data_IF_612406220213
#
_entry.id   IF_612406220213
#
_cell.length_a   1.000
_cell.length_b   1.000
_cell.length_c   1.000
_cell.angle_alpha   90.00
_cell.angle_beta   90.00
_cell.angle_gamma   90.00
#
_symmetry.space_group_name_H-M   'P 1'
#
loop_
_entity.id
_entity.type
_entity.pdbx_description
1 polymer ?
#
# COMPACT_ATOMS: atom_id res chain seq x y z
N UNK A 1 -16.67 13.78 -5.39
CA UNK A 1 -16.93 12.19 -5.33
C UNK A 1 -18.24 11.83 -5.93
N UNK A 2 -18.28 10.88 -6.78
CA UNK A 2 -19.14 9.69 -7.41
C UNK A 2 -19.02 8.37 -7.23
N UNK A 3 -19.97 7.84 -6.82
CA UNK A 3 -20.00 6.43 -6.71
C UNK A 3 -20.83 5.41 -8.12
N UNK A 4 -19.89 4.39 -7.87
CA UNK A 4 -20.19 2.96 -8.87
C UNK A 4 -20.38 1.77 -7.99
N UNK A 5 -20.71 0.92 -8.80
CA UNK A 5 -20.28 -0.86 -8.04
C UNK A 5 -19.05 -1.19 -9.18
N UNK A 6 -17.96 -1.87 -8.21
CA UNK A 6 -17.18 -2.47 -9.32
C UNK A 6 -17.85 -3.83 -9.51
N UNK A 7 -17.31 -3.67 -11.32
CA UNK A 7 -17.97 -4.81 -12.00
C UNK A 7 -17.36 -6.54 -11.61
N UNK A 8 -16.41 -6.30 -11.36
CA UNK A 8 -15.51 -7.76 -10.50
C UNK A 8 -16.04 -8.62 -9.11
N UNK A 9 -16.23 -7.54 -8.64
CA UNK A 9 -16.67 -8.09 -6.82
C UNK A 9 -18.10 -8.00 -6.79
N UNK A 10 -19.08 -6.70 -7.59
CA UNK A 10 -19.91 -6.44 -7.35
C UNK A 10 -20.39 -5.56 -6.07
N UNK A 11 -19.24 -4.66 -5.91
CA UNK A 11 -19.25 -4.09 -4.50
C UNK A 11 -19.42 -2.60 -4.99
N UNK A 12 -19.96 -2.12 -3.78
CA UNK A 12 -20.10 -0.43 -4.10
C UNK A 12 -19.05 0.57 -3.46
N UNK A 13 -18.77 1.61 -4.15
CA UNK A 13 -17.60 2.42 -3.64
C UNK A 13 -18.25 3.78 -4.20
N UNK A 14 -17.21 4.26 -3.57
CA UNK A 14 -17.37 5.76 -3.95
C UNK A 14 -15.76 6.40 -4.39
N UNK A 15 -15.55 7.21 -5.06
CA UNK A 15 -14.39 7.54 -6.04
C UNK A 15 -14.45 9.32 -5.74
N UNK A 16 -13.30 9.61 -5.95
CA UNK A 16 -13.13 10.77 -6.06
C UNK A 16 -11.97 10.77 -6.87
N UNK A 17 -11.54 11.53 -7.80
CA UNK A 17 -10.56 11.39 -9.08
C UNK A 17 -10.38 12.82 -9.29
N UNK A 18 -8.66 13.01 -9.75
CA UNK A 18 -8.57 14.34 -10.42
C UNK A 18 -9.36 14.37 -11.89
N UNK A 19 -9.90 15.47 -12.41
CA UNK A 19 -10.46 15.60 -13.39
C UNK A 19 -9.32 15.54 -14.91
N UNK A 20 -9.68 15.34 -15.57
CA UNK A 20 -8.48 14.99 -17.08
C UNK A 20 -8.10 16.41 -17.26
N UNK A 21 -7.28 16.57 -17.44
CA UNK A 21 -6.36 17.75 -17.43
C UNK A 21 -6.76 18.70 -17.00
N UNK A 22 -7.17 18.53 -15.28
CA UNK A 22 -6.99 19.64 -14.26
C UNK A 22 -5.65 20.23 -13.86
N UNK A 23 -5.96 21.71 -13.97
CA UNK A 23 -4.12 21.82 -13.08
C UNK A 23 -3.48 21.24 -11.93
N UNK A 24 -4.64 20.35 -11.10
CA UNK A 24 -3.65 19.97 -9.76
C UNK A 24 -4.12 18.27 -10.29
N UNK A 25 -3.11 17.71 -10.31
CA UNK A 25 -3.04 16.12 -10.72
C UNK A 25 -2.55 15.31 -9.47
N UNK A 26 -4.09 15.62 -8.30
CA UNK A 26 -3.59 15.20 -7.11
C UNK A 26 -3.92 13.71 -6.75
N UNK A 27 -4.09 12.96 -7.63
CA UNK A 27 -4.58 11.48 -7.84
C UNK A 27 -6.19 10.77 -7.66
N UNK A 28 -6.41 9.83 -7.29
CA UNK A 28 -7.46 9.23 -7.17
C UNK A 28 -7.36 8.69 -5.71
N UNK A 29 -9.26 8.50 -4.88
CA UNK A 29 -9.08 7.75 -4.03
C UNK A 29 -10.27 7.22 -3.88
N UNK A 30 -9.98 5.42 -3.63
CA UNK A 30 -11.47 4.80 -3.72
C UNK A 30 -11.85 4.93 -2.09
N UNK A 31 -13.13 4.32 -2.16
CA UNK A 31 -13.47 4.03 -0.76
C UNK A 31 -14.78 2.94 -0.94
N UNK A 32 -14.15 1.67 -0.44
CA UNK A 32 -15.24 0.40 -0.64
C UNK A 32 -16.15 0.66 0.65
N UNK A 33 -17.87 0.49 0.15
CA UNK A 33 -18.76 0.84 0.58
C UNK A 33 -19.62 -0.46 1.32
N UNK A 34 -19.28 -1.26 0.90
CA UNK A 34 -19.69 -2.61 0.90
C UNK A 34 -19.39 -3.70 2.54
N UNK A 35 -18.29 -2.22 3.24
CA UNK A 35 -17.84 -3.21 4.47
C UNK A 35 -17.44 -1.66 5.38
N UNK A 36 -17.32 -1.77 6.57
CA UNK A 36 -16.69 -0.97 7.30
C UNK A 36 -14.85 -0.98 7.06
N UNK A 37 -14.51 0.78 7.07
CA UNK A 37 -12.89 0.35 6.84
C UNK A 37 -12.23 -0.19 7.83
N UNK A 38 -11.28 -0.80 7.05
CA UNK A 38 -10.36 -1.75 7.45
C UNK A 38 -8.60 -2.03 7.70
N UNK A 39 -8.87 -1.16 6.19
CA UNK A 39 -7.15 -0.90 5.58
C UNK A 39 -7.01 0.62 4.89
N UNK A 40 -6.01 1.18 4.65
CA UNK A 40 -5.65 2.07 3.95
C UNK A 40 -4.81 1.29 2.36
N UNK A 41 -4.89 1.10 1.34
CA UNK A 41 -4.34 0.82 0.18
C UNK A 41 -3.24 1.47 -0.07
N UNK A 42 -1.97 2.10 -0.19
CA UNK A 42 -1.31 3.40 -0.87
C UNK A 42 -0.65 3.02 -2.41
N UNK A 43 -0.52 3.75 -3.08
CA UNK A 43 0.27 3.55 -4.12
C UNK A 43 0.86 4.45 -4.91
N UNK A 44 1.94 5.46 -4.06
CA UNK A 44 2.48 6.64 -4.13
C UNK A 44 3.11 6.75 -5.99
N UNK A 45 3.73 5.75 -6.35
CA UNK A 45 4.33 5.67 -7.86
C UNK A 45 3.73 4.92 -8.81
N UNK A 46 2.34 5.19 -9.51
CA UNK A 46 1.72 4.31 -10.20
C UNK A 46 2.68 3.97 -11.66
N UNK A 47 2.77 5.04 -12.15
CA UNK A 47 3.70 5.42 -13.11
C UNK A 47 5.04 5.59 -13.25
N UNK A 48 5.60 5.63 -12.12
CA UNK A 48 7.45 5.43 -12.32
C UNK A 48 7.40 3.73 -11.97
N UNK A 49 6.85 3.14 -10.87
CA UNK A 49 7.02 1.63 -10.19
C UNK A 49 5.75 0.55 -11.07
N UNK A 50 5.77 0.68 -12.68
CA UNK A 50 4.73 0.63 -13.02
C UNK A 50 4.18 -0.96 -13.08
N UNK A 51 2.57 -1.22 -13.34
CA UNK A 51 2.21 -2.45 -13.18
C UNK A 51 1.81 -1.85 -11.08
N UNK A 52 2.26 -1.23 -10.62
CA UNK A 52 1.66 -1.11 -8.86
C UNK A 52 0.75 -0.68 -8.41
N UNK A 53 -0.19 0.15 -9.87
CA UNK A 53 -1.63 0.47 -9.98
C UNK A 53 -2.71 -0.84 -9.99
N UNK A 54 -2.06 -1.67 -10.70
CA UNK A 54 -3.04 -2.89 -10.72
C UNK A 54 -2.92 -3.80 -10.12
N UNK A 55 -1.53 -3.77 -9.01
CA UNK A 55 -1.40 -4.82 -7.97
C UNK A 55 -2.11 -3.61 -6.73
N UNK A 56 -2.31 -2.54 -6.72
CA UNK A 56 -3.73 -1.37 -5.48
C UNK A 56 -5.10 -2.25 -6.09
N UNK A 57 -5.22 -1.70 -7.32
CA UNK A 57 -6.74 -2.47 -7.48
C UNK A 57 -7.24 -3.86 -7.19
N UNK A 58 -6.31 -4.78 -7.29
CA UNK A 58 -6.26 -6.03 -7.37
C UNK A 58 -6.40 -6.28 -5.73
N UNK A 59 -5.41 -5.72 -4.95
CA UNK A 59 -5.47 -5.43 -3.60
C UNK A 59 -7.22 -5.21 -2.80
N UNK A 60 -7.34 -3.91 -3.26
CA UNK A 60 -8.65 -3.21 -3.10
C UNK A 60 -10.22 -4.61 -3.21
N UNK A 61 -9.88 -5.35 -4.38
CA UNK A 61 -10.98 -6.01 -4.85
C UNK A 61 -10.79 -6.94 -3.78
N UNK A 62 -9.92 -7.53 -3.47
CA UNK A 62 -9.99 -8.99 -2.47
C UNK A 62 -9.79 -8.79 -1.07
N UNK A 63 -9.86 -7.21 -0.79
CA UNK A 63 -9.94 -6.97 0.80
C UNK A 63 -11.18 -5.76 0.79
N UNK A 64 -12.43 -6.59 1.08
CA UNK A 64 -13.34 -5.80 1.69
C UNK A 64 -13.62 -4.43 2.83
N UNK A 65 -13.84 -3.66 2.72
CA UNK A 65 -13.73 -2.49 3.30
C UNK A 65 -11.85 -1.21 3.36
N UNK A 66 -11.73 -1.58 2.47
CA UNK A 66 -10.00 -1.17 1.88
C UNK A 66 -10.58 0.43 1.58
N UNK A 67 -9.71 1.08 1.79
CA UNK A 67 -9.29 2.28 0.43
C UNK A 67 -8.38 2.23 0.15
N UNK A 68 -8.42 2.78 -1.09
CA UNK A 68 -7.53 2.67 -2.29
C UNK A 68 -6.93 4.41 -2.35
N UNK A 69 -5.71 4.79 -2.27
CA UNK A 69 -5.24 5.68 -2.30
C UNK A 69 -4.29 5.61 -3.75
N UNK A 70 -4.45 6.72 -4.33
CA UNK A 70 -3.57 6.23 -6.08
C UNK A 70 -2.77 7.80 -6.33
N UNK A 71 -1.14 8.00 -6.64
CA UNK A 71 -1.05 9.49 -6.50
C UNK A 71 -1.05 9.06 -8.31
N UNK A 72 -1.42 10.84 -8.67
CA UNK A 72 -1.84 11.28 -9.59
C UNK A 72 -0.75 12.24 -10.30
N UNK A 73 0.36 12.16 -9.89
CA UNK A 73 1.53 12.39 -10.50
C UNK A 73 2.72 11.54 -10.75
N UNK A 74 3.74 11.84 -11.66
CA UNK A 74 4.88 10.95 -11.49
C UNK A 74 6.11 11.67 -10.83
N UNK A 75 6.83 10.61 -9.80
CA UNK A 75 7.75 10.98 -8.57
C UNK A 75 8.78 11.97 -9.05
N UNK A 76 9.21 12.24 -10.58
CA UNK A 76 10.07 12.85 -10.89
C UNK A 76 9.38 14.39 -11.57
N UNK A 77 8.42 14.64 -11.09
CA UNK A 77 7.63 15.97 -11.86
C UNK A 77 8.72 17.28 -10.59
N UNK A 78 8.91 18.00 -11.25
CA UNK A 78 9.61 19.11 -10.82
C UNK A 78 10.19 18.71 -9.81
N UNK A 79 11.57 18.22 -10.54
CA UNK A 79 13.07 17.89 -9.61
C UNK A 79 12.58 17.08 -8.35
N UNK A 80 11.55 16.09 -8.17
CA UNK A 80 11.03 15.33 -7.36
C UNK A 80 10.19 15.95 -6.95
N UNK A 81 9.64 17.03 -6.38
CA UNK A 81 8.66 17.79 -5.47
C UNK A 81 6.93 16.49 -6.22
N UNK A 82 7.29 15.79 -7.18
CA UNK A 82 6.21 14.62 -7.46
C UNK A 82 5.87 13.51 -7.01
N UNK A 83 6.98 13.46 -6.02
CA UNK A 83 7.41 11.86 -5.33
C UNK A 83 7.01 11.87 -3.77
N UNK A 84 5.54 11.74 -3.89
CA UNK A 84 4.40 11.98 -2.60
C UNK A 84 4.76 10.74 -1.88
N UNK A 85 5.41 10.21 -1.84
CA UNK A 85 6.09 9.10 -0.56
C UNK A 85 7.38 10.19 0.19
N UNK A 86 7.86 11.21 -0.41
CA UNK A 86 8.35 12.14 0.56
C UNK A 86 8.41 13.66 0.65
N UNK A 87 6.91 13.52 0.38
CA UNK A 87 6.40 14.93 0.18
C UNK A 87 5.13 15.35 1.26
N UNK A 88 5.27 15.83 2.31
CA UNK A 88 4.64 16.04 3.68
C UNK A 88 2.96 17.45 2.66
N UNK A 89 3.27 17.77 2.27
CA UNK A 89 2.90 18.87 1.15
C UNK A 89 1.94 18.70 -0.04
N UNK A 90 1.20 17.45 0.20
CA UNK A 90 0.64 16.71 -0.74
C UNK A 90 -0.96 16.22 -0.30
N UNK A 91 -1.72 16.08 -1.17
CA UNK A 91 -2.69 15.81 -0.85
C UNK A 91 -2.79 14.24 -0.25
N UNK A 92 -2.15 13.36 -1.12
CA UNK A 92 -1.56 12.07 -0.75
C UNK A 92 -0.86 11.71 0.68
N UNK A 93 0.00 12.75 1.17
CA UNK A 93 0.00 12.79 2.36
C UNK A 93 -0.88 13.00 3.86
N UNK A 94 -1.78 13.87 3.00
CA UNK A 94 -2.82 14.62 4.07
C UNK A 94 -4.07 13.51 4.20
N UNK A 95 -4.03 13.01 3.41
CA UNK A 95 -5.08 11.81 3.06
C UNK A 95 -4.64 10.12 3.88
N UNK A 96 -3.59 10.36 3.82
CA UNK A 96 -2.38 8.61 4.56
C UNK A 96 -2.54 9.16 5.82
N UNK A 97 -2.54 10.34 6.14
CA UNK A 97 -2.19 10.27 7.79
C UNK A 97 -3.48 10.51 8.63
N UNK A 98 -4.60 11.33 7.48
CA UNK A 98 -5.65 11.57 8.17
C UNK A 98 -6.40 10.55 8.37
N UNK A 99 -6.37 9.22 7.77
CA UNK A 99 -6.64 7.74 7.93
C UNK A 99 -6.10 7.02 8.69
N UNK A 100 -4.48 7.06 8.43
CA UNK A 100 -4.38 6.13 9.95
C UNK A 100 -4.11 6.83 11.12
N UNK A 101 -4.56 8.12 11.72
CA UNK A 101 -4.99 8.56 12.86
C UNK A 101 -6.57 8.28 12.86
N UNK A 102 -7.40 7.94 12.36
CA UNK A 102 -8.62 7.28 12.45
C UNK A 102 -8.03 5.96 12.67
N UNK A 103 -7.66 5.38 12.88
CA UNK A 103 -7.26 3.66 13.03
C UNK A 103 -6.69 2.97 12.04
N UNK A 104 -6.97 3.38 10.74
CA UNK A 104 -6.83 2.36 9.16
C UNK A 104 -5.24 1.92 9.15
N UNK A 105 -4.85 0.72 9.29
CA UNK A 105 -3.21 0.39 8.63
C UNK A 105 -2.99 0.49 7.47
N UNK A 106 -2.10 0.98 7.20
CA UNK A 106 -1.34 1.51 6.29
C UNK A 106 -0.27 0.41 5.06
N UNK A 107 -0.68 -0.18 4.13
CA UNK A 107 -0.06 -0.74 3.20
C UNK A 107 0.23 0.18 1.90
N UNK A 108 1.95 0.40 1.90
CA UNK A 108 1.99 1.43 0.94
C UNK A 108 2.92 0.37 0.17
N UNK A 109 2.47 0.55 -1.10
CA UNK A 109 2.76 -0.34 -2.26
C UNK A 109 3.93 0.16 -3.33
N UNK A 110 5.28 -0.35 -3.15
CA UNK A 110 6.51 0.33 -4.05
C UNK A 110 7.14 -0.46 -5.27
N UNK A 111 7.29 -0.57 -5.88
CA UNK A 111 8.25 -1.56 -6.73
C UNK A 111 9.64 -1.24 -7.15
N UNK A 112 10.03 -2.27 -7.06
CA UNK A 112 11.84 -2.49 -7.50
C UNK A 112 12.11 -2.97 -8.99
N UNK A 113 13.42 -3.13 -9.46
CA UNK A 113 13.84 -3.58 -10.36
C UNK A 113 14.35 -5.29 -9.95
N UNK A 114 14.32 -6.02 -10.77
CA UNK A 114 14.60 -7.84 -10.29
C UNK A 114 15.78 -8.07 -10.17
N UNK A 115 16.72 -6.38 -10.87
CA UNK A 115 18.14 -6.70 -10.60
C UNK A 115 18.96 -6.11 -9.13
N UNK A 116 17.55 -5.20 -8.50
CA UNK A 116 18.05 -4.55 -7.06
C UNK A 116 18.02 -5.58 -5.74
N UNK A 117 17.55 -6.79 -6.21
CA UNK A 117 17.63 -7.86 -5.43
C UNK A 117 17.05 -9.23 -5.92
N UNK A 118 18.05 -9.62 -6.53
CA UNK A 118 18.09 -10.78 -7.43
C UNK A 118 17.75 -11.96 -6.28
N UNK A 119 16.25 -13.04 -6.90
CA UNK A 119 15.73 -13.78 -6.43
C UNK A 119 14.72 -13.60 -5.11
N UNK A 120 14.67 -12.25 -4.96
CA UNK A 120 13.44 -11.27 -3.80
C UNK A 120 12.29 -11.17 -4.71
N UNK A 121 10.87 -11.63 -4.24
CA UNK A 121 9.96 -11.35 -4.87
C UNK A 121 8.82 -10.02 -4.34
N UNK A 122 9.85 -9.95 -2.81
CA UNK A 122 8.95 -8.79 -1.59
C UNK A 122 10.10 -8.50 -0.76
N UNK A 123 10.47 -7.04 -0.55
CA UNK A 123 10.85 -6.30 0.70
C UNK A 123 9.70 -6.07 1.18
N UNK A 124 9.48 -6.56 2.71
CA UNK A 124 8.39 -5.70 3.69
C UNK A 124 9.03 -5.60 4.49
N UNK A 125 8.66 -4.09 4.85
CA UNK A 125 9.34 -3.35 6.14
C UNK A 125 8.12 -2.49 6.81
N UNK A 126 8.63 -2.04 8.19
CA UNK A 126 7.55 -1.06 8.91
C UNK A 126 7.94 0.52 8.76
N UNK A 127 8.73 0.58 7.81
CA UNK A 127 9.16 1.83 7.35
C UNK A 127 10.05 2.72 8.18
N UNK A 128 9.98 3.38 8.92
CA UNK A 128 10.59 3.91 10.00
C UNK A 128 10.40 3.32 11.52
N UNK A 129 9.28 2.89 11.54
CA UNK A 129 8.50 1.95 12.33
C UNK A 129 9.08 0.74 13.03
N UNK A 130 8.78 0.60 14.21
CA UNK A 130 9.15 -1.06 14.85
C UNK A 130 8.39 -1.95 14.28
N UNK A 131 9.47 -3.48 14.36
CA UNK A 131 8.37 -4.72 13.22
C UNK A 131 7.29 -4.63 14.28
N UNK A 132 6.00 -4.63 14.32
CA UNK A 132 5.22 -5.12 14.75
C UNK A 132 3.96 -6.79 14.65
N UNK A 133 3.42 -7.17 15.16
CA UNK A 133 2.42 -7.92 15.09
C UNK A 133 2.09 -8.18 13.52
N UNK A 134 1.53 -7.17 12.60
CA UNK A 134 0.99 -6.95 11.72
C UNK A 134 1.73 -6.85 10.95
N UNK A 135 2.81 -6.90 10.84
CA UNK A 135 4.10 -6.94 9.82
C UNK A 135 4.32 -8.36 10.05
N UNK A 136 4.66 -8.93 11.10
CA UNK A 136 5.35 -10.51 11.15
C UNK A 136 4.09 -11.17 10.44
N UNK A 137 2.83 -10.87 10.41
CA UNK A 137 1.49 -11.86 10.27
C UNK A 137 1.20 -11.62 8.20
N UNK A 138 1.49 -10.52 8.17
CA UNK A 138 1.75 -10.35 6.61
C UNK A 138 3.21 -10.84 6.28
N UNK A 139 4.05 -11.08 6.43
CA UNK A 139 5.47 -11.45 6.19
C UNK A 139 5.00 -13.41 6.06
N UNK A 140 4.38 -13.39 6.95
CA UNK A 140 4.15 -15.47 7.31
C UNK A 140 3.21 -15.63 5.97
N UNK A 141 2.65 -15.26 5.54
CA UNK A 141 1.59 -15.19 4.67
C UNK A 141 1.73 -15.01 3.32
N UNK A 142 2.85 -13.64 3.25
CA UNK A 142 3.83 -13.92 1.66
C UNK A 142 4.16 -15.10 1.92
N UNK A 143 5.21 -15.36 2.80
CA UNK A 143 6.18 -16.92 2.36
C UNK A 143 4.64 -17.98 2.44
N UNK A 144 3.85 -18.20 3.05
CA UNK A 144 3.02 -19.37 2.82
C UNK A 144 2.49 -19.49 1.32
N UNK A 145 2.55 -18.68 0.72
CA UNK A 145 2.01 -17.90 -0.46
C UNK A 145 2.74 -18.42 -1.97
N UNK A 146 4.05 -19.07 -1.43
CA UNK A 146 5.62 -19.07 -1.78
C UNK A 146 5.97 -18.16 -2.75
N UNK A 147 5.64 -16.52 -2.43
CA UNK A 147 6.57 -15.54 -2.32
C UNK A 147 7.95 -15.21 -1.50
N UNK A 148 9.16 -15.07 -2.08
CA UNK A 148 10.43 -15.09 -1.51
C UNK A 148 10.75 -13.60 -0.83
N UNK A 149 10.61 -13.67 0.53
CA UNK A 149 10.41 -12.04 1.21
C UNK A 149 11.48 -12.05 1.84
N UNK A 150 12.18 -10.89 1.70
CA UNK A 150 12.95 -10.42 2.56
C UNK A 150 11.87 -9.62 3.40
N UNK A 151 12.76 -9.62 5.12
CA UNK A 151 11.78 -9.12 5.88
C UNK A 151 13.26 -7.84 6.94
N UNK A 152 12.69 -6.63 6.63
CA UNK A 152 14.14 -5.95 6.63
C UNK A 152 14.68 -6.35 8.42
N UNK A 153 13.56 -6.62 9.57
CA UNK A 153 13.69 -6.98 10.68
C UNK A 153 14.35 -8.07 11.00
N UNK A 154 14.95 -9.38 9.60
CA UNK A 154 15.66 -10.67 10.11
C UNK A 154 17.14 -10.19 8.99
N UNK A 155 16.87 -9.41 8.13
CA UNK A 155 18.36 -9.13 7.34
C UNK A 155 18.31 -7.64 6.84
N UNK A 156 19.70 -7.50 5.68
CA UNK A 156 19.36 -6.55 4.98
C UNK A 156 18.84 -6.82 3.86
N UNK A 157 17.94 -5.51 3.24
CA UNK A 157 17.61 -5.83 2.01
C UNK A 157 17.15 -4.37 1.01
N UNK A 158 18.81 -4.52 0.89
CA UNK A 158 18.92 -3.65 -0.59
C UNK A 158 18.37 -2.39 -0.24
N UNK A 159 18.14 -1.27 0.84
CA UNK A 159 18.04 -0.05 0.57
C UNK A 159 17.27 0.25 -0.05
N UNK A 160 15.50 -0.89 0.33
CA UNK A 160 14.52 -1.04 0.02
C UNK A 160 13.23 -1.09 1.53
N UNK A 161 14.00 -0.93 2.49
CA UNK A 161 13.47 -0.59 3.87
C UNK A 161 12.24 0.37 3.62
N UNK A 162 12.51 1.72 3.32
CA UNK A 162 11.36 3.07 3.14
C UNK A 162 11.17 3.69 4.58
N UNK A 163 12.89 3.70 4.95
CA UNK A 163 12.75 4.61 5.98
C UNK A 163 12.87 6.00 6.68
N UNK A 164 12.72 6.13 5.32
CA UNK A 164 12.43 7.98 4.94
C UNK A 164 11.36 8.08 4.27
N UNK A 165 10.68 7.07 4.30
CA UNK A 165 9.16 7.41 4.00
C UNK A 165 8.51 8.40 4.89
N UNK A 166 7.67 9.93 4.18
CA UNK A 166 6.99 10.33 5.06
C UNK A 166 6.04 9.96 6.00
N UNK A 167 5.18 9.21 5.19
CA UNK A 167 4.14 8.30 6.06
C UNK A 167 4.28 7.61 7.09
N UNK A 168 5.29 6.68 6.80
CA UNK A 168 5.78 5.89 7.54
C UNK A 168 6.27 6.59 8.49
N UNK A 169 7.49 7.87 8.45
CA UNK A 169 7.88 8.26 9.70
C UNK A 169 6.47 9.15 10.91
N UNK A 170 5.75 9.61 10.33
CA UNK A 170 4.60 10.17 10.96
C UNK A 170 3.88 9.12 11.19
N UNK A 171 3.66 7.57 11.21
CA UNK A 171 2.94 6.61 11.43
C UNK A 171 3.71 5.99 12.77
N UNK A 172 4.95 5.94 12.60
CA UNK A 172 6.17 5.61 13.83
C UNK A 172 6.19 6.27 14.62
N UNK A 173 6.01 7.56 14.36
CA UNK A 173 5.66 9.36 15.73
C UNK A 173 4.88 8.66 16.85
N UNK A 174 3.50 7.90 15.87
CA UNK A 174 2.16 7.68 16.55
C UNK A 174 1.81 6.37 17.17
N UNK A 175 2.94 5.49 16.59
CA UNK A 175 2.46 3.97 17.14
C UNK A 175 1.48 3.27 16.21
N UNK A 176 1.18 4.07 14.57
CA UNK A 176 0.69 3.33 13.77
C UNK A 176 0.93 2.00 13.11
N UNK A 177 0.43 1.50 12.48
CA UNK A 177 0.23 0.45 12.09
C UNK A 177 0.68 0.52 10.55
N UNK A 178 1.85 0.96 9.90
CA UNK A 178 2.69 1.35 8.85
C UNK A 178 3.37 0.03 8.26
N UNK A 179 3.15 -0.30 6.58
CA UNK A 179 3.70 -1.21 6.18
C UNK A 179 4.21 -0.73 4.62
N UNK A 180 5.55 -0.92 4.44
CA UNK A 180 5.68 -0.73 3.18
C UNK A 180 6.46 -2.26 2.48
N UNK A 181 5.91 -2.21 0.86
CA UNK A 181 5.82 -3.14 0.29
C UNK A 181 6.54 -2.60 -0.92
N UNK A 182 7.59 -3.35 -1.24
CA UNK A 182 8.73 -3.26 -2.49
C UNK A 182 8.15 -4.40 -3.08
N UNK A 183 7.93 -4.36 -4.22
CA UNK A 183 7.29 -5.81 -5.00
C UNK A 183 8.35 -5.48 -6.40
N UNK A 184 8.50 -7.16 -6.78
CA UNK A 184 9.23 -7.08 -7.84
C UNK A 184 8.80 -7.05 -9.55
N UNK A 185 9.37 -6.62 -10.11
CA UNK A 185 9.04 -6.30 -11.02
C UNK A 185 8.52 -8.05 -11.92
N UNK A 186 9.19 -9.02 -11.80
CA UNK A 186 8.87 -10.23 -12.23
C UNK A 186 7.48 -10.29 -11.38
N UNK A 187 6.68 -10.30 -10.35
CA UNK A 187 6.29 -10.19 -9.20
C UNK A 187 4.49 -9.23 -10.09
N UNK A 188 4.87 -7.78 -9.70
CA UNK A 188 4.12 -7.34 -10.66
C UNK A 188 3.74 -7.52 -12.76
N UNK A 189 4.52 -8.06 -13.15
CA UNK A 189 3.57 -7.87 -14.17
C UNK A 189 3.40 -9.27 -14.25
N UNK A 190 3.53 -10.72 -13.85
CA UNK A 190 2.91 -11.55 -13.96
C UNK A 190 1.51 -11.81 -13.41
N UNK A 191 0.54 -12.03 -14.05
CA UNK A 191 -0.86 -11.82 -13.44
C UNK A 191 -1.04 -12.96 -12.38
N UNK A 192 -0.77 -14.28 -12.38
CA UNK A 192 -0.76 -15.22 -11.60
C UNK A 192 -0.10 -14.78 -10.26
N UNK A 193 1.16 -14.34 -10.67
CA UNK A 193 1.92 -14.16 -9.10
C UNK A 193 1.51 -12.73 -8.44
N UNK A 194 0.99 -11.72 -9.03
CA UNK A 194 0.01 -10.45 -8.62
C UNK A 194 -0.71 -11.09 -7.70
N UNK A 195 -1.78 -11.99 -8.53
CA UNK A 195 -2.78 -13.06 -7.69
C UNK A 195 -2.70 -13.24 -6.55
N UNK A 196 -1.21 -14.01 -6.43
CA UNK A 196 -0.67 -14.63 -5.62
C UNK A 196 -0.28 -13.67 -4.09
N UNK A 197 -0.03 -12.59 -4.73
CA UNK A 197 0.87 -11.41 -3.59
C UNK A 197 -0.54 -10.70 -3.04
N UNK A 198 -1.44 -10.58 -4.19
CA UNK A 198 -2.87 -9.68 -3.58
C UNK A 198 -3.96 -10.79 -2.73
N UNK A 199 -3.54 -12.20 -2.83
CA UNK A 199 -4.21 -12.90 -2.12
C UNK A 199 -3.63 -12.87 -0.61
N UNK A 200 -2.45 -13.33 -0.59
CA UNK A 200 -1.74 -13.28 0.39
C UNK A 200 -1.79 -12.00 1.54
N UNK A 201 -1.69 -11.20 0.84
CA UNK A 201 -1.59 -9.54 1.58
C UNK A 201 -3.16 -9.26 1.92
N UNK A 202 -4.39 -9.57 1.35
CA UNK A 202 -5.62 -9.48 1.64
C UNK A 202 -5.98 -9.96 2.62
N UNK A 203 -5.75 -11.55 2.68
CA UNK A 203 -5.95 -12.60 3.99
C UNK A 203 -4.94 -12.85 5.29
N UNK A 204 -4.07 -11.33 5.21
CA UNK A 204 -3.65 -11.18 6.23
C UNK A 204 -4.66 -10.23 6.98
N UNK A 205 -4.55 -10.24 8.44
CA UNK A 205 -4.83 -9.50 9.54
C UNK A 205 -3.61 -8.52 9.66
N UNK A 206 -4.24 -7.15 9.33
CA UNK A 206 -2.79 -6.28 9.77
C UNK A 206 -3.42 -4.90 10.81
N UNK A 207 -4.33 -5.15 11.28
CA UNK A 207 -4.57 -4.57 13.05
C UNK A 207 -3.64 -4.43 13.93
N UNK A 208 -3.40 -3.68 14.37
CA UNK A 208 -1.73 -3.60 15.29
C UNK A 208 -2.48 -4.31 16.72
N UNK A 209 -3.71 -4.99 17.07
CA UNK A 209 -3.80 -5.96 18.19
C UNK A 209 -4.05 -7.29 17.84
N UNK A 210 -4.39 -7.49 16.11
CA UNK A 210 -5.18 -9.10 15.98
C UNK A 210 -6.73 -8.62 16.21
N UNK A 211 -7.37 -9.40 15.38
CA UNK A 211 -8.76 -9.56 15.89
C UNK A 211 -9.46 -10.22 17.75
N UNK A 212 -9.04 -9.20 18.86
CA UNK A 212 -9.43 -9.16 19.35
C UNK A 212 -10.99 -8.90 19.47
N UNK A 213 -11.96 -9.67 20.01
CA UNK A 213 -13.24 -9.35 19.94
C UNK A 213 -13.59 -8.00 20.49
N UNK A 214 -14.24 -7.69 19.87
CA UNK A 214 -14.56 -6.10 20.96
C UNK A 214 -15.04 -6.93 22.40
N UNK A 215 -14.67 -6.10 23.62
CA UNK A 215 -15.13 -6.79 24.66
C UNK A 215 -16.53 -5.61 25.16
N UNK A 216 -17.49 -6.52 25.13
CA UNK A 216 -19.13 -6.72 25.20
C UNK A 216 -19.69 -5.94 26.43
#
# INVERSE_FOLDING_TARGET
MGTGTDSVTGRPYAMAASEPGAERGWGLLLVDLAAAARRLIEVPHPNSDLDTEQLGVQLYRRSAGSLLLLSGTHRRVDDGAGDVAHQEDSLFHSAAVEFAGRGLPQLQLHGFDDQSMPDTDVVLSPGAGEVGPAARRVGDTLEVAGLVTCRTWTGRCGQLEGTRNVQGQVAAEHGWVFLHLEVSRTVRKDPTRRQIFADAVAGADVSAHGDQPAAV
#
